data_IF_072070236047
#
_entry.id   IF_072070236047
#
_cell.length_a   1.000
_cell.length_b   1.000
_cell.length_c   1.000
_cell.angle_alpha   90.00
_cell.angle_beta   90.00
_cell.angle_gamma   90.00
#
_symmetry.space_group_name_H-M   'P 1'
#
loop_
_entity.id
_entity.type
_entity.pdbx_description
1 polymer ?
#
# COMPACT_ATOMS: atom_id res chain seq x y z
N UNK A 1 -63.59 -21.82 50.89
CA UNK A 1 -62.65 -20.68 51.29
C UNK A 1 -61.27 -21.15 51.00
N UNK A 2 -60.62 -19.76 50.49
CA UNK A 2 -59.32 -19.69 50.72
C UNK A 2 -58.42 -20.30 49.65
N UNK A 3 -58.68 -20.01 48.31
CA UNK A 3 -57.52 -19.94 47.07
C UNK A 3 -56.22 -19.11 47.89
N UNK A 4 -55.13 -19.91 47.89
CA UNK A 4 -53.55 -19.02 47.82
C UNK A 4 -53.48 -18.80 46.72
N UNK A 5 -53.24 -17.56 46.41
CA UNK A 5 -52.36 -17.27 44.97
C UNK A 5 -51.05 -17.32 45.19
N UNK A 6 -50.12 -18.67 44.26
CA UNK A 6 -48.81 -18.22 44.25
C UNK A 6 -48.69 -17.18 43.25
N UNK A 7 -47.60 -16.74 43.87
CA UNK A 7 -47.07 -15.55 43.02
C UNK A 7 -45.83 -15.90 42.27
N UNK A 8 -45.59 -16.54 41.03
CA UNK A 8 -44.22 -17.11 40.58
C UNK A 8 -43.33 -15.83 40.15
N UNK A 9 -42.60 -15.62 40.91
CA UNK A 9 -41.96 -14.45 39.97
C UNK A 9 -41.04 -14.63 39.04
N UNK A 10 -41.34 -14.44 38.16
CA UNK A 10 -40.27 -14.78 36.75
C UNK A 10 -39.14 -13.50 36.84
N UNK A 11 -37.89 -14.11 37.04
CA UNK A 11 -36.76 -13.67 37.11
C UNK A 11 -36.52 -13.26 35.18
N UNK A 12 -36.47 -12.16 34.92
CA UNK A 12 -35.93 -11.86 33.29
C UNK A 12 -34.83 -11.93 33.49
N UNK A 13 -34.02 -12.43 33.04
CA UNK A 13 -31.89 -12.14 32.95
C UNK A 13 -32.07 -11.80 31.90
N UNK A 14 -31.48 -10.51 32.11
CA UNK A 14 -31.41 -9.32 30.69
C UNK A 14 -29.74 -9.89 30.15
N UNK A 15 -29.73 -10.57 29.42
CA UNK A 15 -28.53 -10.47 29.08
C UNK A 15 -27.99 -9.34 28.65
N UNK A 16 -26.87 -8.53 28.42
CA UNK A 16 -26.57 -7.56 28.26
C UNK A 16 -25.58 -8.10 26.97
N UNK A 17 -25.53 -7.76 26.24
CA UNK A 17 -24.51 -8.23 24.49
C UNK A 17 -23.76 -7.11 24.55
N UNK A 18 -22.82 -6.77 24.99
CA UNK A 18 -21.69 -6.53 24.68
C UNK A 18 -21.60 -6.41 23.29
N UNK A 19 -22.08 -5.36 22.55
CA UNK A 19 -21.54 -4.95 21.05
C UNK A 19 -20.00 -4.81 20.96
N UNK A 20 -18.69 -5.31 21.12
CA UNK A 20 -17.09 -4.87 20.79
C UNK A 20 -17.40 -4.43 19.38
N UNK A 21 -17.31 -3.21 18.73
CA UNK A 21 -17.22 -2.37 18.36
C UNK A 21 -15.80 -2.31 17.51
N UNK A 22 -15.46 -3.34 16.47
CA UNK A 22 -13.96 -3.58 15.93
C UNK A 22 -13.98 -2.06 15.39
N UNK A 23 -12.71 -1.43 15.47
CA UNK A 23 -12.34 -0.68 14.39
C UNK A 23 -12.06 -0.81 12.76
N UNK A 24 -13.20 -0.63 12.33
CA UNK A 24 -13.42 -0.33 11.09
C UNK A 24 -12.02 0.76 10.72
N UNK A 25 -10.85 0.06 10.06
CA UNK A 25 -10.19 0.66 9.36
C UNK A 25 -10.80 0.41 8.01
N UNK A 26 -11.14 1.75 7.12
CA UNK A 26 -11.36 1.49 6.26
C UNK A 26 -10.37 2.04 5.10
N UNK A 27 -10.26 0.69 3.96
CA UNK A 27 -8.90 0.81 3.38
C UNK A 27 -8.53 2.29 2.72
N UNK A 28 -7.73 2.43 2.34
CA UNK A 28 -7.31 4.13 1.58
C UNK A 28 -8.24 3.88 0.14
N UNK A 29 -8.94 4.48 -0.07
CA UNK A 29 -10.00 4.96 -0.98
C UNK A 29 -9.17 5.75 -1.70
N UNK A 30 -9.02 5.98 -2.87
CA UNK A 30 -8.62 6.76 -4.07
C UNK A 30 -7.37 6.88 -4.68
N UNK A 31 -6.38 8.17 -4.92
CA UNK A 31 -5.29 8.13 -5.98
C UNK A 31 -4.32 7.93 -5.05
N UNK A 32 -3.70 6.89 -5.68
CA UNK A 32 -1.97 6.79 -4.89
C UNK A 32 -1.52 8.15 -5.19
N UNK A 33 -1.06 8.21 -3.87
CA UNK A 33 -0.37 9.57 -3.05
C UNK A 33 0.94 9.99 -2.20
N UNK A 34 2.10 10.71 -2.37
CA UNK A 34 3.02 10.60 -1.41
C UNK A 34 4.15 9.46 -1.21
N UNK A 35 4.74 9.02 -0.25
CA UNK A 35 5.46 8.65 -0.01
C UNK A 35 5.20 6.81 0.05
N UNK A 36 5.72 5.85 -0.13
CA UNK A 36 5.60 4.02 -0.35
C UNK A 36 6.96 3.66 -0.10
N UNK A 37 6.92 2.89 0.84
CA UNK A 37 8.29 1.86 0.91
C UNK A 37 7.81 0.79 -0.39
N UNK A 38 8.79 0.45 -1.31
CA UNK A 38 8.71 -0.73 -1.50
C UNK A 38 9.25 -2.06 -1.05
N UNK A 39 8.41 -3.46 -0.92
CA UNK A 39 8.45 -4.44 -0.23
C UNK A 39 8.64 -5.43 -1.51
N UNK A 40 7.95 -5.27 -2.55
CA UNK A 40 8.22 -6.43 -3.39
C UNK A 40 8.46 -6.12 -4.95
N UNK A 41 8.80 -6.69 -5.54
CA UNK A 41 9.26 -6.52 -7.36
C UNK A 41 9.18 -7.95 -7.90
N UNK A 42 7.90 -8.32 -8.67
CA UNK A 42 7.65 -9.11 -9.71
C UNK A 42 7.71 -10.56 -8.77
N UNK A 43 7.10 -10.60 -7.83
CA UNK A 43 6.87 -11.49 -6.48
C UNK A 43 8.09 -12.06 -5.69
N UNK A 44 8.82 -10.68 -6.19
CA UNK A 44 10.52 -10.69 -5.05
C UNK A 44 10.24 -10.24 -4.07
N UNK A 45 10.91 -10.21 -3.05
CA UNK A 45 11.31 -9.53 -1.73
C UNK A 45 12.26 -8.26 -2.57
N UNK A 46 12.09 -7.15 -2.55
CA UNK A 46 12.80 -5.54 -2.82
C UNK A 46 12.52 -4.48 -2.06
N UNK A 47 13.19 -3.75 -2.09
CA UNK A 47 14.05 -2.62 -1.32
C UNK A 47 13.58 -1.46 -2.65
N UNK A 48 13.19 -0.39 -1.80
CA UNK A 48 13.18 1.28 -2.70
C UNK A 48 11.92 1.67 -2.10
N UNK A 49 11.92 2.92 -2.71
CA UNK A 49 10.75 4.04 -2.64
C UNK A 49 10.02 4.42 -4.11
N UNK A 50 8.65 4.80 -3.64
CA UNK A 50 7.93 4.60 -4.72
C UNK A 50 6.83 6.01 -4.09
N UNK A 51 6.92 7.86 -4.73
CA UNK A 51 6.62 8.65 -4.45
C UNK A 51 5.79 9.20 -5.70
N UNK A 52 4.06 9.47 -4.74
CA UNK A 52 3.39 9.88 -6.08
C UNK A 52 2.99 11.63 -5.87
N UNK A 53 3.65 12.16 -7.01
CA UNK A 53 3.14 13.30 -6.59
C UNK A 53 2.28 14.12 -7.14
N UNK A 54 1.00 14.39 -6.70
CA UNK A 54 -0.05 14.53 -7.39
C UNK A 54 -0.43 15.71 -8.16
N UNK A 55 0.07 16.99 -7.47
CA UNK A 55 0.25 18.10 -7.93
C UNK A 55 0.98 18.33 -9.44
N UNK A 56 2.03 17.54 -9.67
CA UNK A 56 2.43 17.39 -10.89
C UNK A 56 2.09 16.51 -11.70
N UNK A 57 1.28 15.38 -11.31
CA UNK A 57 1.22 14.04 -11.73
C UNK A 57 2.40 13.49 -11.89
N UNK A 58 3.65 13.52 -10.95
CA UNK A 58 4.81 12.54 -11.37
C UNK A 58 4.85 11.48 -10.55
N UNK A 59 5.49 10.22 -10.83
CA UNK A 59 6.11 9.49 -10.09
C UNK A 59 7.55 9.18 -10.07
N UNK A 60 7.78 9.11 -9.07
CA UNK A 60 9.20 9.27 -8.84
C UNK A 60 9.40 7.69 -7.99
N UNK A 61 10.62 6.92 -8.58
CA UNK A 61 11.37 5.65 -7.86
C UNK A 61 12.70 5.72 -7.69
N UNK A 62 13.06 4.62 -6.68
CA UNK A 62 14.52 5.28 -6.59
C UNK A 62 14.82 3.64 -5.82
N UNK A 63 15.33 2.77 -6.32
CA UNK A 63 16.05 1.23 -5.58
C UNK A 63 17.32 1.19 -5.32
N UNK A 64 18.07 2.22 -4.24
CA UNK A 64 19.02 2.29 -4.20
C UNK A 64 20.01 3.18 -4.91
N UNK A 65 20.12 3.38 -6.25
CA UNK A 65 21.28 4.26 -6.66
C UNK A 65 20.45 5.39 -7.79
N UNK A 66 19.49 4.69 -9.05
CA UNK A 66 19.37 6.12 -10.09
C UNK A 66 18.07 6.29 -9.45
N UNK A 67 17.49 7.82 -9.68
CA UNK A 67 16.04 8.01 -9.77
C UNK A 67 15.26 7.72 -10.81
N UNK A 68 14.19 7.09 -11.14
CA UNK A 68 13.35 7.01 -12.20
C UNK A 68 12.28 7.89 -12.21
N UNK A 69 11.74 8.56 -12.93
CA UNK A 69 11.09 9.93 -13.20
C UNK A 69 10.24 9.65 -14.26
N UNK A 70 8.78 9.61 -13.66
CA UNK A 70 7.52 9.38 -15.19
C UNK A 70 6.71 10.05 -14.74
N UNK A 71 5.74 10.24 -15.48
CA UNK A 71 4.04 10.93 -15.71
C UNK A 71 3.38 9.70 -15.12
N UNK A 72 2.25 9.95 -14.55
CA UNK A 72 1.16 9.13 -14.18
C UNK A 72 -0.06 10.27 -14.53
N UNK A 73 -1.37 8.81 -14.75
CA UNK A 73 -2.47 9.18 -14.96
C UNK A 73 -2.99 8.21 -14.68
N UNK A 74 -4.28 8.83 -13.29
CA UNK A 74 -4.99 7.87 -12.78
C UNK A 74 -6.43 8.08 -13.46
N UNK A 75 -7.66 6.86 -13.97
CA UNK A 75 -8.75 7.01 -14.59
C UNK A 75 -9.28 5.72 -14.25
N UNK A 76 -10.30 6.23 -13.54
CA UNK A 76 -11.28 5.01 -13.19
C UNK A 76 -11.13 3.57 -12.57
N UNK A 77 -9.77 3.56 -11.62
CA UNK A 77 -8.86 2.64 -11.00
C UNK A 77 -7.68 2.42 -11.94
N UNK A 78 -7.60 2.27 -12.87
CA UNK A 78 -6.20 2.71 -13.73
C UNK A 78 -5.30 3.39 -13.27
N UNK A 79 -4.50 2.54 -13.50
CA UNK A 79 -3.13 3.83 -13.54
C UNK A 79 -2.38 3.21 -15.14
N UNK A 80 -1.86 4.56 -15.26
CA UNK A 80 -1.01 4.44 -16.64
C UNK A 80 0.31 4.88 -15.71
N UNK A 81 1.31 4.68 -16.75
CA UNK A 81 2.45 5.05 -16.28
C UNK A 81 3.34 5.85 -17.15
N UNK A 82 3.82 6.58 -17.93
CA UNK A 82 4.43 6.78 -18.98
C UNK A 82 6.04 6.20 -18.91
N UNK A 83 6.51 6.46 -20.05
CA UNK A 83 7.90 6.15 -20.22
C UNK A 83 8.86 6.88 -18.96
N UNK A 84 9.80 5.62 -18.11
CA UNK A 84 10.17 6.54 -17.21
C UNK A 84 11.74 7.14 -17.66
N UNK A 85 12.04 8.07 -17.13
CA UNK A 85 13.67 8.44 -17.62
C UNK A 85 14.29 8.17 -16.00
N UNK A 86 15.67 7.89 -16.59
CA UNK A 86 16.40 7.68 -15.28
C UNK A 86 17.91 8.73 -15.18
N UNK A 87 18.17 8.87 -13.92
CA UNK A 87 19.34 9.69 -13.59
C UNK A 87 20.49 8.37 -14.43
N UNK A 88 21.61 8.78 -14.84
CA UNK A 88 22.64 7.66 -14.91
C UNK A 88 24.14 8.15 -14.13
N UNK A 89 23.57 7.03 -13.16
CA UNK A 89 24.86 7.04 -11.80
C UNK A 89 24.99 5.51 -12.27
N UNK A 90 27.11 5.11 -12.28
CA UNK A 90 26.98 3.87 -12.04
C UNK A 90 27.49 3.27 -10.34
N UNK A 91 26.34 2.60 -10.54
CA UNK A 91 26.41 1.40 -8.80
C UNK A 91 26.50 -0.19 -8.99
N UNK A 92 26.66 -0.59 -7.85
CA UNK A 92 27.20 -1.66 -7.67
C UNK A 92 25.90 -2.40 -8.47
N UNK A 93 26.43 -3.97 -9.08
CA UNK A 93 25.85 -4.63 -10.30
C UNK A 93 24.07 -4.84 -9.51
N UNK A 94 24.38 -5.28 -8.72
CA UNK A 94 23.06 -5.81 -8.14
C UNK A 94 22.18 -4.59 -8.00
N UNK A 95 22.34 -3.84 -7.49
CA UNK A 95 21.43 -2.52 -7.33
C UNK A 95 20.83 -1.79 -8.73
N UNK A 96 21.86 -1.94 -9.97
CA UNK A 96 21.35 -1.64 -11.49
C UNK A 96 20.97 -2.79 -12.17
N UNK A 97 20.43 -4.34 -11.45
CA UNK A 97 19.99 -4.83 -11.61
C UNK A 97 18.36 -5.06 -11.12
N UNK A 98 18.58 -4.23 -9.83
CA UNK A 98 17.31 -3.95 -8.72
C UNK A 98 16.20 -2.51 -9.37
N UNK A 99 17.52 -2.08 -9.99
CA UNK A 99 16.64 -0.69 -10.60
C UNK A 99 15.69 -1.15 -12.70
N UNK A 100 16.42 -2.24 -13.34
CA UNK A 100 16.27 -2.59 -14.56
C UNK A 100 14.71 -3.40 -14.06
N UNK A 101 14.68 -4.04 -13.13
CA UNK A 101 13.52 -5.19 -12.64
C UNK A 101 11.93 -3.57 -11.96
N UNK A 102 12.52 -2.84 -11.72
CA UNK A 102 11.91 -1.88 -10.95
C UNK A 102 11.13 -1.13 -12.28
N UNK A 103 12.15 -0.41 -13.01
CA UNK A 103 11.56 0.19 -14.48
C UNK A 103 11.01 -0.70 -15.35
N UNK A 104 11.21 -1.90 -15.31
CA UNK A 104 10.51 -2.81 -15.95
C UNK A 104 9.34 -2.93 -15.19
N UNK A 105 9.11 -3.47 -14.20
CA UNK A 105 7.45 -3.48 -13.48
C UNK A 105 6.92 -2.49 -13.28
N UNK A 106 7.05 -0.94 -13.21
CA UNK A 106 6.55 0.69 -13.35
C UNK A 106 6.15 0.26 -14.93
N UNK A 107 6.76 0.30 -15.80
CA UNK A 107 6.35 0.42 -17.35
C UNK A 107 4.91 -0.44 -17.56
N UNK A 108 5.01 -1.86 -17.16
CA UNK A 108 4.29 -2.92 -17.60
C UNK A 108 2.67 -2.31 -16.35
N UNK A 109 2.52 -1.24 -15.21
CA UNK A 109 1.78 -1.37 -14.08
C UNK A 109 0.36 -0.28 -14.98
N UNK A 110 -1.24 -1.18 -15.04
CA UNK A 110 -1.99 -0.75 -15.62
C UNK A 110 -3.21 -0.62 -14.22
N UNK A 111 -2.99 -0.93 -13.51
CA UNK A 111 -3.84 -1.07 -12.02
C UNK A 111 -3.16 -1.10 -11.09
N UNK A 112 -4.17 -0.29 -9.69
CA UNK A 112 -3.85 -0.37 -8.71
C UNK A 112 -4.57 -1.05 -7.74
N UNK A 113 -4.50 -1.10 -6.49
CA UNK A 113 -5.53 -1.12 -5.26
C UNK A 113 -5.18 -0.91 -3.89
N UNK A 114 -5.90 -0.18 -3.28
CA UNK A 114 -5.17 -0.53 -1.87
C UNK A 114 -5.61 -1.80 -0.99
N UNK A 115 -4.95 -2.24 0.03
CA UNK A 115 -5.09 -3.71 0.80
C UNK A 115 -4.77 -2.89 2.34
N UNK A 116 -5.48 -3.40 3.20
CA UNK A 116 -4.95 -3.39 4.54
C UNK A 116 -4.50 -4.49 5.17
N UNK A 117 -3.04 -4.41 6.11
CA UNK A 117 -2.37 -5.28 6.28
C UNK A 117 -1.67 -5.17 7.48
N UNK A 118 -1.44 -5.93 8.10
CA UNK A 118 -1.03 -5.73 9.89
C UNK A 118 0.43 -4.50 9.86
N UNK A 119 0.86 -4.47 8.67
CA UNK A 119 2.04 -3.48 8.46
C UNK A 119 1.59 -2.32 8.29
N UNK A 120 0.25 -2.05 8.03
CA UNK A 120 -0.28 -0.80 7.19
C UNK A 120 -1.22 -0.48 6.18
N UNK A 121 -1.39 0.27 5.65
CA UNK A 121 -2.04 0.64 4.24
C UNK A 121 -0.93 0.12 2.60
N UNK A 122 -1.32 -1.22 1.95
CA UNK A 122 -0.63 -1.48 1.01
C UNK A 122 -0.92 -0.94 -0.18
N UNK A 123 0.06 -0.61 -1.34
CA UNK A 123 -0.55 0.07 -2.40
C UNK A 123 0.06 -1.58 -2.85
N UNK A 124 -0.79 -2.25 -4.39
CA UNK A 124 -0.56 -3.15 -5.07
C UNK A 124 -1.03 -2.35 -6.62
N UNK A 125 0.25 -2.29 -7.27
CA UNK A 125 0.25 -2.06 -8.35
C UNK A 125 0.42 -3.40 -9.51
N UNK A 126 -0.13 -3.43 -10.58
CA UNK A 126 -0.87 -4.69 -11.49
C UNK A 126 -0.39 -4.61 -12.27
N UNK A 127 -0.04 -5.12 -13.34
CA UNK A 127 -0.31 -5.28 -15.25
C UNK A 127 -2.02 -5.15 -15.42
N UNK A 128 -2.35 -5.25 -16.96
CA UNK A 128 -3.60 -5.46 -17.63
C UNK A 128 -3.88 -6.73 -17.41
N UNK A 129 -3.21 -7.85 -17.26
CA UNK A 129 -3.59 -8.99 -16.91
C UNK A 129 -3.81 -9.57 -15.59
N UNK A 130 -3.53 -8.27 -14.39
CA UNK A 130 -3.72 -8.92 -13.24
C UNK A 130 -2.49 -9.47 -12.51
N UNK A 131 -1.44 -9.23 -13.18
CA UNK A 131 -0.62 -9.65 -12.16
C UNK A 131 0.30 -9.03 -11.42
N UNK A 132 0.21 -8.89 -9.73
CA UNK A 132 1.13 -8.09 -9.00
C UNK A 132 2.41 -8.26 -9.38
N UNK A 133 3.03 -6.94 -10.27
CA UNK A 133 3.99 -6.17 -10.78
C UNK A 133 4.87 -5.37 -9.97
N UNK A 134 4.18 -4.40 -8.72
CA UNK A 134 5.14 -4.28 -7.49
C UNK A 134 3.85 -4.13 -6.04
N UNK A 135 4.54 -4.41 -4.91
CA UNK A 135 3.44 -4.34 -3.60
C UNK A 135 4.71 -3.02 -3.03
N UNK A 136 4.11 -2.15 -2.04
CA UNK A 136 4.82 -0.68 -1.38
C UNK A 136 3.59 -0.94 0.11
N UNK A 137 4.50 -0.56 0.90
CA UNK A 137 3.00 0.20 2.20
C UNK A 137 3.53 1.51 2.32
N UNK A 138 2.63 2.06 3.10
CA UNK A 138 2.48 3.87 2.95
C UNK A 138 3.73 3.45 3.99
N UNK A 139 4.39 5.09 3.87
CA UNK A 139 4.95 5.15 4.80
C UNK A 139 4.57 6.73 5.74
N UNK A 140 4.52 6.73 6.88
CA UNK A 140 4.23 7.56 7.77
C UNK A 140 4.76 8.92 7.05
N UNK A 141 3.76 10.03 7.42
CA UNK A 141 4.49 11.41 6.65
C UNK A 141 5.42 11.95 7.35
N UNK A 142 6.23 11.13 8.58
CA UNK A 142 6.92 11.73 9.46
C UNK A 142 8.25 10.69 9.90
N UNK A 143 8.09 9.25 9.25
CA UNK A 143 8.82 8.88 9.26
C UNK A 143 10.57 8.70 8.29
N UNK A 144 11.54 9.22 9.19
CA UNK A 144 13.25 9.60 8.66
C UNK A 144 13.41 8.38 8.13
N UNK A 145 14.01 9.43 6.59
CA UNK A 145 14.54 8.05 5.68
C UNK A 145 15.48 7.03 6.20
N UNK A 146 15.36 6.01 5.91
CA UNK A 146 15.89 4.85 6.16
C UNK A 146 17.34 5.33 6.27
N UNK A 147 17.94 4.90 7.26
CA UNK A 147 19.24 5.63 7.88
C UNK A 147 20.06 4.97 6.69
N UNK A 148 20.47 5.21 6.12
CA UNK A 148 22.15 4.55 5.24
C UNK A 148 22.51 4.09 6.03
N UNK A 149 22.71 2.54 6.30
CA UNK A 149 23.83 1.84 7.44
C UNK A 149 24.90 2.42 6.25
N UNK A 150 26.17 3.08 6.90
CA UNK A 150 27.17 3.27 6.67
C UNK A 150 27.94 2.24 6.88
N UNK A 151 28.58 1.38 7.03
CA UNK A 151 29.79 0.37 7.05
C UNK A 151 30.96 0.39 6.28
#
# INVERSE_FOLDING_TARGET
VKGVSEMKHSAILAAALLAVSAPSFAAPSGVPEGRWRITGVDGKSASGTLVFDRASSRLHADAGCNMLSAGYRVRKGRLNVSHAVTTLKACEPEVMTAEEKLSGALSAVRRYRFRETPAGAELVLADKYGKVRILAVKEAKDAPPAAETAE
#
